data_IF_249041813125
#
_entry.id   IF_249041813125
#
_cell.length_a   1.000
_cell.length_b   1.000
_cell.length_c   1.000
_cell.angle_alpha   90.00
_cell.angle_beta   90.00
_cell.angle_gamma   90.00
#
_symmetry.space_group_name_H-M   'P 1'
#
loop_
_entity.id
_entity.type
_entity.pdbx_description
1 polymer ?
#
# COMPACT_ATOMS: atom_id res chain seq x y z
N UNK A 1 -15.05 6.29 -2.89
CA UNK A 1 -14.59 5.27 -3.71
C UNK A 1 -12.90 5.66 -3.48
N UNK A 2 -12.09 4.75 -3.28
CA UNK A 2 -10.47 4.52 -3.26
C UNK A 2 -9.95 5.00 -4.56
N UNK A 3 -9.38 5.97 -4.27
CA UNK A 3 -8.86 6.48 -5.82
C UNK A 3 -7.59 5.95 -6.10
N UNK A 4 -6.34 5.72 -5.13
CA UNK A 4 -5.04 5.62 -5.25
C UNK A 4 -4.55 4.49 -4.38
N UNK A 5 -4.06 3.06 -4.79
CA UNK A 5 -3.66 2.08 -3.74
C UNK A 5 -2.18 2.30 -3.66
N UNK A 6 -1.27 1.90 -2.94
CA UNK A 6 -0.08 1.79 -2.55
C UNK A 6 0.77 0.61 -2.15
N UNK A 7 1.62 -0.32 -2.74
CA UNK A 7 1.90 -1.54 -1.76
C UNK A 7 3.94 -1.29 -1.89
N UNK A 8 4.26 -0.89 -0.50
CA UNK A 8 5.62 -0.66 -0.61
C UNK A 8 6.13 -1.42 0.78
N UNK A 9 7.45 -1.32 1.01
CA UNK A 9 8.36 -1.75 2.00
C UNK A 9 8.03 -0.35 3.04
N UNK A 10 7.93 -1.51 4.59
CA UNK A 10 7.92 -0.65 5.51
C UNK A 10 9.17 0.05 5.80
N UNK A 11 10.40 -0.49 5.96
CA UNK A 11 11.60 0.10 6.05
C UNK A 11 12.00 1.47 5.64
N UNK A 12 11.93 1.57 4.29
CA UNK A 12 12.36 2.70 3.34
C UNK A 12 11.22 3.06 2.78
N UNK A 13 10.00 2.47 2.34
CA UNK A 13 9.03 3.06 1.70
C UNK A 13 9.53 2.57 -0.27
N UNK A 14 10.04 1.91 -0.25
CA UNK A 14 10.09 1.11 -1.73
C UNK A 14 9.22 0.95 -2.22
N UNK A 15 8.09 1.40 -3.38
CA UNK A 15 7.02 0.86 -3.47
C UNK A 15 7.26 -0.46 -4.46
N UNK A 16 6.07 -1.05 -4.11
CA UNK A 16 5.86 -2.86 -5.04
C UNK A 16 5.31 -2.78 -6.12
N UNK A 17 4.08 -1.66 -5.80
CA UNK A 17 2.84 -1.21 -7.33
C UNK A 17 2.24 -0.13 -6.54
N UNK A 18 1.82 0.52 -7.42
CA UNK A 18 0.55 1.23 -7.18
C UNK A 18 -0.36 1.18 -8.41
N UNK A 19 -1.51 1.46 -7.97
CA UNK A 19 -2.58 1.48 -8.76
C UNK A 19 -3.48 2.96 -8.78
N UNK A 20 -4.22 3.50 -9.83
CA UNK A 20 -4.94 4.74 -9.48
C UNK A 20 -5.94 4.53 -11.04
N UNK A 21 -7.37 4.87 -10.45
CA UNK A 21 -8.61 4.51 -11.00
C UNK A 21 -8.89 5.64 -12.16
N UNK A 22 -7.50 6.76 -12.71
CA UNK A 22 -7.84 7.44 -13.21
C UNK A 22 -8.33 8.61 -13.67
N UNK A 23 -9.69 8.61 -12.51
CA UNK A 23 -11.13 9.36 -13.35
C UNK A 23 -10.53 10.67 -12.82
N UNK A 24 -9.92 10.94 -11.91
CA UNK A 24 -9.31 12.68 -11.65
C UNK A 24 -7.73 12.94 -11.62
N UNK A 25 -7.21 12.67 -13.24
CA UNK A 25 -6.07 13.60 -13.55
C UNK A 25 -6.20 14.82 -13.59
N UNK A 26 -5.54 15.29 -12.53
CA UNK A 26 -5.26 16.61 -11.83
C UNK A 26 -4.07 16.65 -10.89
N UNK A 27 -3.75 18.18 -10.91
CA UNK A 27 -2.30 18.51 -9.85
C UNK A 27 -2.85 17.96 -8.83
N UNK A 28 -4.46 18.08 -7.98
CA UNK A 28 -4.65 17.81 -6.91
C UNK A 28 -3.98 16.24 -6.31
N UNK A 29 -3.96 15.35 -7.37
CA UNK A 29 -3.77 13.96 -7.13
C UNK A 29 -2.54 14.10 -6.94
N UNK A 30 -1.62 14.43 -7.97
CA UNK A 30 -0.04 14.58 -8.01
C UNK A 30 0.74 14.63 -6.21
N UNK A 31 -0.14 16.19 -5.81
CA UNK A 31 0.11 16.24 -4.29
C UNK A 31 -0.35 14.75 -3.63
N UNK A 32 -1.11 14.56 -3.56
CA UNK A 32 -1.62 13.49 -2.80
C UNK A 32 -0.88 12.37 -3.00
N UNK A 33 -0.15 11.65 -4.26
CA UNK A 33 0.81 10.64 -4.28
C UNK A 33 2.07 11.45 -3.71
N UNK A 34 2.66 12.57 -3.80
CA UNK A 34 3.56 13.25 -3.25
C UNK A 34 3.77 12.95 -1.79
N UNK A 35 2.80 13.19 -1.19
CA UNK A 35 2.52 13.07 0.14
C UNK A 35 2.59 11.60 0.57
N UNK A 36 1.82 10.92 -0.06
CA UNK A 36 1.47 9.36 -0.24
C UNK A 36 3.51 9.08 0.43
N UNK A 37 4.20 9.23 -0.91
CA UNK A 37 5.47 8.78 -0.94
C UNK A 37 6.29 9.01 0.05
N UNK A 38 5.95 10.47 0.89
CA UNK A 38 6.87 11.26 1.95
C UNK A 38 6.28 10.27 3.23
N UNK A 39 5.21 9.86 3.15
CA UNK A 39 4.21 9.03 4.27
C UNK A 39 5.11 7.87 4.52
N UNK A 40 5.34 6.81 3.16
CA UNK A 40 5.97 5.73 2.81
C UNK A 40 7.08 5.66 3.60
N UNK A 41 8.03 6.41 3.41
CA UNK A 41 8.92 6.80 3.61
C UNK A 41 9.78 6.53 5.29
N UNK A 42 8.52 6.98 6.16
CA UNK A 42 8.59 7.11 7.57
C UNK A 42 7.61 5.88 8.06
N UNK A 43 6.94 5.01 7.70
CA UNK A 43 6.48 3.95 8.04
C UNK A 43 6.77 3.32 9.57
N UNK A 44 8.04 3.05 9.69
CA UNK A 44 8.71 2.56 10.78
C UNK A 44 8.12 3.20 12.09
N UNK A 45 7.85 4.35 11.90
CA UNK A 45 7.56 5.73 12.77
C UNK A 45 6.07 5.39 13.32
N UNK A 46 5.23 5.41 12.43
CA UNK A 46 4.31 4.68 12.66
C UNK A 46 3.17 3.61 13.30
N UNK A 47 1.78 3.74 13.59
CA UNK A 47 1.03 2.71 14.37
C UNK A 47 0.99 1.55 12.66
N UNK A 48 0.74 0.11 13.44
CA UNK A 48 0.76 -0.86 12.21
C UNK A 48 -0.68 -0.56 11.43
N UNK A 49 -1.34 0.19 11.98
CA UNK A 49 -2.75 0.57 11.14
C UNK A 49 -3.23 1.59 11.41
N UNK A 50 -3.46 2.91 10.56
CA UNK A 50 -3.78 4.45 10.74
C UNK A 50 -4.57 4.77 9.89
N UNK A 51 -5.61 5.77 9.81
CA UNK A 51 -5.84 6.59 8.99
C UNK A 51 -5.90 7.96 9.37
N UNK A 52 -5.22 9.13 8.24
CA UNK A 52 -4.58 9.82 8.23
C UNK A 52 -5.69 11.10 7.52
N UNK A 53 -6.20 11.68 8.25
CA UNK A 53 -7.24 12.95 7.22
C UNK A 53 -6.44 14.36 7.03
N UNK A 54 -6.64 14.65 5.90
CA UNK A 54 -5.92 15.81 5.14
C UNK A 54 -6.75 16.53 3.91
N UNK A 55 -8.14 16.39 4.85
CA UNK A 55 -9.49 17.39 4.46
C UNK A 55 -10.18 16.33 3.65
N UNK A 56 -10.51 16.94 2.15
CA UNK A 56 -10.79 16.49 1.53
C UNK A 56 -10.76 14.75 0.88
N UNK A 57 -9.63 14.10 1.15
CA UNK A 57 -9.23 12.39 1.25
C UNK A 57 -8.52 12.49 2.58
N UNK A 58 -8.98 10.81 3.08
CA UNK A 58 -8.27 10.14 3.90
C UNK A 58 -7.30 9.11 3.81
N UNK A 59 -6.11 9.21 3.71
CA UNK A 59 -5.32 7.60 3.94
C UNK A 59 -5.69 7.01 4.64
N UNK A 60 -5.78 5.64 4.18
CA UNK A 60 -5.90 4.33 5.16
C UNK A 60 -4.90 3.29 4.84
N UNK A 61 -4.04 2.66 5.96
CA UNK A 61 -2.99 2.11 5.92
C UNK A 61 -3.29 0.79 6.75
N UNK A 62 -2.67 -0.64 6.58
CA UNK A 62 -2.23 -1.15 7.42
C UNK A 62 -0.64 -1.72 6.93
N UNK A 63 -0.19 -2.27 8.03
CA UNK A 63 1.39 -3.06 7.87
C UNK A 63 1.70 -4.46 8.38
N UNK A 64 1.60 -5.36 7.61
CA UNK A 64 1.88 -6.74 7.67
C UNK A 64 3.11 -7.13 7.23
N UNK A 65 4.28 -8.11 8.07
CA UNK A 65 5.14 -8.70 6.84
C UNK A 65 6.24 -7.83 6.92
N UNK A 66 6.39 -6.55 7.38
CA UNK A 66 7.01 -5.42 6.58
C UNK A 66 6.76 -4.64 5.27
N UNK A 67 5.78 -5.33 5.16
CA UNK A 67 5.07 -4.48 3.58
C UNK A 67 3.77 -3.13 4.30
N UNK A 68 3.23 -2.50 3.53
CA UNK A 68 2.54 -1.46 4.17
C UNK A 68 1.40 -1.63 2.98
N UNK A 69 0.28 -1.64 3.30
CA UNK A 69 -1.32 -1.33 2.45
C UNK A 69 -1.33 -0.27 2.46
N UNK A 70 -1.38 0.47 1.54
CA UNK A 70 -1.98 1.87 1.92
C UNK A 70 -3.12 2.50 0.57
N UNK A 71 -4.19 3.18 0.81
CA UNK A 71 -4.72 3.37 -0.20
C UNK A 71 -5.47 4.87 0.23
N UNK A 72 -5.92 5.90 -0.66
CA UNK A 72 -6.68 7.15 -0.51
C UNK A 72 -7.93 6.99 -0.69
N UNK A 73 -9.00 7.31 0.16
CA UNK A 73 -10.15 7.89 -0.24
C UNK A 73 -11.20 8.86 0.11
N UNK A 74 -11.67 9.93 -0.73
CA UNK A 74 -12.56 10.39 -0.29
C UNK A 74 -13.30 10.60 1.13
N UNK A 75 -13.17 11.29 1.54
CA UNK A 75 -13.32 11.60 3.46
C UNK A 75 -14.79 10.77 3.66
N UNK A 76 -16.06 10.92 2.91
CA UNK A 76 -17.17 10.38 3.02
C UNK A 76 -17.05 9.15 2.62
N UNK A 77 -16.01 8.45 2.38
CA UNK A 77 -16.24 6.98 1.90
C UNK A 77 -15.85 6.12 3.57
N UNK A 78 -17.27 5.01 3.43
CA UNK A 78 -16.52 4.99 4.87
C UNK A 78 -15.35 3.59 5.38
N UNK A 79 -14.94 4.23 6.66
CA UNK A 79 -13.54 3.76 7.06
C UNK A 79 -13.40 2.17 7.17
N UNK A 80 -14.90 1.37 7.77
CA UNK A 80 -14.23 -0.17 7.42
C UNK A 80 -14.85 -0.31 6.29
N UNK A 81 -14.99 0.17 5.04
CA UNK A 81 -14.81 -0.64 3.74
C UNK A 81 -13.72 0.21 3.37
N UNK A 82 -12.65 1.13 3.52
CA UNK A 82 -11.65 0.89 3.08
C UNK A 82 -10.57 0.49 3.77
N UNK A 83 -11.04 -0.21 4.96
CA UNK A 83 -10.07 -1.47 5.58
C UNK A 83 -10.42 -3.00 5.26
N UNK A 84 -12.02 -2.97 4.74
CA UNK A 84 -11.92 -4.19 4.35
C UNK A 84 -11.31 -4.38 2.94
N UNK A 85 -11.05 -3.30 2.28
CA UNK A 85 -10.08 -3.18 1.27
C UNK A 85 -8.75 -3.23 0.87
N UNK A 86 -8.22 -3.11 1.72
CA UNK A 86 -6.82 -3.10 2.28
C UNK A 86 -6.45 -4.25 2.86
N UNK A 87 -7.62 -5.16 3.74
CA UNK A 87 -7.34 -6.30 3.96
C UNK A 87 -7.85 -7.88 2.53
N UNK A 88 -8.28 -7.43 2.15
CA UNK A 88 -8.40 -8.10 0.42
C UNK A 88 -7.01 -7.92 -0.46
N UNK A 89 -6.63 -6.96 -0.60
CA UNK A 89 -5.43 -6.42 -1.38
C UNK A 89 -4.22 -7.01 -0.34
N UNK A 90 -4.24 -7.09 0.98
CA UNK A 90 -2.99 -7.75 1.52
C UNK A 90 -3.07 -9.52 1.28
N UNK A 91 -4.44 -9.69 1.31
CA UNK A 91 -4.74 -11.08 1.00
C UNK A 91 -4.16 -11.58 -0.38
N UNK A 92 -4.42 -10.97 -1.52
CA UNK A 92 -3.98 -11.26 -2.64
C UNK A 92 -2.80 -10.78 -3.28
N UNK A 93 -2.25 -10.08 -2.41
CA UNK A 93 -0.65 -9.62 -2.33
C UNK A 93 -0.11 -10.42 -1.64
N UNK A 94 -0.13 -11.46 -0.54
CA UNK A 94 0.56 -12.73 -0.02
C UNK A 94 0.18 -14.02 -1.23
N UNK A 95 -0.55 -14.34 -1.58
CA UNK A 95 -0.93 -15.05 -2.86
C UNK A 95 0.34 -14.86 -3.69
N UNK A 96 0.28 -13.27 -4.47
CA UNK A 96 1.49 -13.30 -5.36
C UNK A 96 2.70 -13.31 -4.74
N UNK A 97 3.05 -12.92 -3.48
CA UNK A 97 4.14 -13.21 -2.48
C UNK A 97 4.95 -15.19 -2.91
N UNK A 98 3.65 -15.71 -2.64
CA UNK A 98 3.77 -17.30 -2.75
C UNK A 98 3.85 -17.74 -4.24
N UNK A 99 3.32 -17.28 -5.45
CA UNK A 99 3.83 -17.44 -6.40
C UNK A 99 5.06 -17.45 -7.08
N UNK A 100 5.75 -16.31 -6.87
CA UNK A 100 7.04 -15.16 -7.10
C UNK A 100 7.90 -15.79 -5.92
N UNK A 101 7.41 -16.50 -4.96
CA UNK A 101 9.15 -16.87 -3.65
C UNK A 101 8.38 -18.51 -3.53
N UNK A 102 7.62 -19.42 -3.98
CA UNK A 102 7.07 -20.63 -3.53
C UNK A 102 6.63 -20.71 -2.28
N UNK A 103 5.58 -21.36 -2.36
CA UNK A 103 5.25 -22.21 -1.26
C UNK A 103 5.60 -23.14 -0.50
N UNK A 104 6.04 -22.93 0.95
CA UNK A 104 6.32 -23.84 1.73
C UNK A 104 5.64 -23.17 3.24
N UNK A 105 5.31 -24.27 3.88
CA UNK A 105 4.27 -24.46 5.06
C UNK A 105 4.52 -23.31 6.30
N UNK A 106 5.88 -22.56 6.37
CA UNK A 106 6.47 -21.62 6.75
C UNK A 106 7.40 -20.61 6.00
N UNK A 107 6.67 -19.64 5.15
CA UNK A 107 7.58 -18.91 4.00
C UNK A 107 7.30 -17.80 4.59
N UNK A 108 8.16 -17.35 5.60
CA UNK A 108 8.95 -16.06 6.10
C UNK A 108 9.54 -15.11 4.48
N UNK A 109 8.16 -14.63 3.90
CA UNK A 109 8.47 -13.29 2.67
C UNK A 109 9.40 -12.40 3.25
N UNK A 110 9.69 -12.20 4.24
CA UNK A 110 10.75 -10.52 5.03
C UNK A 110 11.42 -10.63 4.46
N UNK A 111 12.81 -11.46 4.31
CA UNK A 111 14.03 -11.70 3.43
C UNK A 111 13.75 -11.47 1.93
N UNK A 112 12.80 -12.27 1.20
CA UNK A 112 12.51 -11.69 -0.12
C UNK A 112 12.30 -10.31 -0.41
N UNK A 113 11.43 -9.06 1.17
CA UNK A 113 10.75 -8.57 0.63
C UNK A 113 11.91 -7.65 1.02
N UNK A 114 12.53 -7.97 1.75
CA UNK A 114 14.52 -7.17 2.39
C UNK A 114 14.98 -7.10 1.19
N UNK A 115 15.38 -7.87 0.54
CA UNK A 115 16.06 -8.25 -0.59
C UNK A 115 16.04 -7.70 -2.14
N UNK A 116 14.69 -6.95 -2.30
CA UNK A 116 14.04 -5.96 -3.08
C UNK A 116 14.78 -4.99 -3.14
N UNK A 117 15.13 -4.67 -4.71
CA UNK A 117 16.11 -3.14 -4.77
C UNK A 117 15.44 -2.81 -6.05
N UNK A 118 14.98 -3.01 -6.96
CA UNK A 118 14.07 -2.59 -8.13
C UNK A 118 12.70 -1.97 -7.44
N UNK A 119 12.52 -0.75 -7.62
CA UNK A 119 11.22 0.12 -7.58
C UNK A 119 10.39 -0.80 -8.52
N UNK A 120 8.73 -0.82 -8.42
CA UNK A 120 7.58 -1.11 -8.86
C UNK A 120 8.08 -2.87 -9.43
N UNK A 121 8.88 -3.69 -8.64
CA UNK A 121 9.32 -5.26 -9.00
C UNK A 121 7.52 -5.76 -8.98
N UNK A 122 6.36 -5.57 -8.74
CA UNK A 122 5.43 -5.68 -8.52
C UNK A 122 4.32 -5.31 -9.67
N UNK A 123 4.65 -4.81 -10.55
CA UNK A 123 3.94 -3.81 -11.59
C UNK A 123 2.45 -4.63 -12.44
N UNK A 124 3.36 -6.12 -12.40
CA UNK A 124 1.82 -6.58 -12.85
C UNK A 124 0.79 -7.15 -12.22
N UNK A 125 0.78 -6.84 -10.53
CA UNK A 125 0.26 -7.06 -9.55
C UNK A 125 -0.91 -5.94 -9.56
N UNK A 126 -2.39 -6.68 -10.34
CA UNK A 126 -3.56 -5.59 -10.45
C UNK A 126 -4.64 -6.24 -10.61
#
# INVERSE_FOLDING_TARGET
>A
MCDLTFIARVSDGLIFTETWDGGKEGQAMAKYKQQAKQLLRHMNSFPPQCSIDTGAYVFHYITDGGIVYMTLCDQRYPKKLAFSFLEEIRQAFVEELAREFGTTDSLDYRQHIEAITKPYHFISFG
#
